data_IF_181675711634
#
_entry.id   IF_181675711634
#
_cell.length_a   1.000
_cell.length_b   1.000
_cell.length_c   1.000
_cell.angle_alpha   90.00
_cell.angle_beta   90.00
_cell.angle_gamma   90.00
#
_symmetry.space_group_name_H-M   'P 1'
#
loop_
_entity.id
_entity.type
_entity.pdbx_description
1 polymer ?
#
# COMPACT_ATOMS: atom_id res chain seq x y z
N UNK A 1 0.22 -60.83 3.10
CA UNK A 1 1.30 -60.29 2.25
C UNK A 1 0.83 -59.39 1.60
N UNK A 2 1.40 -57.79 2.55
CA UNK A 2 1.43 -56.60 2.01
C UNK A 2 1.90 -56.26 0.61
N UNK A 3 1.33 -55.38 0.04
CA UNK A 3 2.22 -54.61 -0.76
C UNK A 3 0.73 -53.37 -1.29
N UNK A 4 -0.02 -52.66 -0.39
CA UNK A 4 0.33 -51.45 -0.35
C UNK A 4 1.24 -50.76 -1.87
N UNK A 5 0.38 -50.27 -3.03
CA UNK A 5 0.78 -48.76 -3.40
C UNK A 5 -0.12 -47.99 -3.83
N UNK A 6 -0.37 -47.36 -2.76
CA UNK A 6 -1.14 -45.80 -3.37
C UNK A 6 0.05 -44.80 -3.56
N UNK A 7 -0.58 -44.63 -5.64
CA UNK A 7 0.07 -43.38 -5.78
C UNK A 7 -1.01 -42.45 -5.53
N UNK A 8 -0.56 -41.80 -4.57
CA UNK A 8 -0.93 -40.35 -3.76
C UNK A 8 -0.17 -39.25 -4.63
N UNK A 9 -0.57 -39.19 -5.75
CA UNK A 9 -0.19 -37.69 -6.38
C UNK A 9 -0.69 -36.47 -5.86
N UNK A 10 -0.11 -36.04 -4.46
CA UNK A 10 0.00 -34.29 -4.35
C UNK A 10 0.17 -33.57 -5.39
N UNK A 11 -0.80 -32.90 -5.75
CA UNK A 11 -0.78 -32.08 -5.90
C UNK A 11 -0.45 -31.00 -4.86
N UNK A 12 1.09 -30.73 -4.96
CA UNK A 12 1.63 -29.10 -4.21
C UNK A 12 0.84 -28.38 -5.18
N UNK A 13 -0.77 -27.77 -4.39
CA UNK A 13 -0.84 -26.26 -4.50
C UNK A 13 -0.22 -25.48 -4.24
N UNK A 14 0.96 -24.70 -4.69
CA UNK A 14 1.36 -23.47 -4.96
C UNK A 14 0.53 -23.22 -4.32
N UNK A 15 -0.11 -22.54 -2.86
CA UNK A 15 -0.95 -21.73 -2.32
C UNK A 15 0.50 -20.30 -2.51
N UNK A 16 0.46 -19.95 -3.33
CA UNK A 16 0.94 -18.49 -3.41
C UNK A 16 0.74 -17.55 -2.26
N UNK A 17 2.06 -17.75 -1.54
CA UNK A 17 1.45 -16.68 -0.04
C UNK A 17 1.50 -15.12 -0.62
N UNK A 18 0.17 -15.18 -0.85
CA UNK A 18 -0.40 -13.28 -0.40
C UNK A 18 0.11 -13.38 0.79
N UNK A 19 1.28 -13.03 1.37
CA UNK A 19 1.80 -13.34 2.46
C UNK A 19 1.32 -11.71 3.22
N UNK A 20 2.05 -12.08 4.15
CA UNK A 20 1.85 -10.86 5.54
C UNK A 20 2.12 -9.27 4.63
N UNK A 21 3.45 -9.40 3.36
CA UNK A 21 4.05 -8.22 2.74
C UNK A 21 2.56 -7.50 1.93
N UNK A 22 2.01 -8.29 1.73
CA UNK A 22 0.80 -7.60 0.63
C UNK A 22 -0.44 -6.55 1.83
N UNK A 23 -0.74 -7.53 2.84
CA UNK A 23 -1.61 -6.75 3.91
C UNK A 23 -1.08 -5.66 4.57
N UNK A 24 0.37 -5.80 4.90
CA UNK A 24 1.61 -4.37 5.45
C UNK A 24 1.23 -3.40 4.20
N UNK A 25 1.50 -3.97 3.23
CA UNK A 25 1.44 -3.06 1.78
C UNK A 25 0.23 -2.32 2.11
N UNK A 26 -0.86 -2.65 1.96
CA UNK A 26 -2.25 -2.47 1.96
C UNK A 26 -2.58 -1.30 3.34
N UNK A 27 -2.17 -1.94 4.30
CA UNK A 27 -2.19 -0.54 5.38
C UNK A 27 -1.24 0.61 5.17
N UNK A 28 -0.01 -0.22 5.14
CA UNK A 28 0.63 1.42 4.50
C UNK A 28 0.37 2.25 3.83
N UNK A 29 -0.64 2.13 2.62
CA UNK A 29 -0.98 2.94 1.16
C UNK A 29 -2.34 3.75 1.88
N UNK A 30 -2.89 3.03 2.87
CA UNK A 30 -4.54 3.43 3.33
C UNK A 30 -3.99 4.50 4.69
N UNK A 31 -2.90 4.45 5.45
CA UNK A 31 -2.03 5.18 5.84
C UNK A 31 -1.99 6.61 5.46
N UNK A 32 -0.81 6.41 4.72
CA UNK A 32 -0.52 7.19 3.41
C UNK A 32 -1.59 8.39 2.69
N UNK A 33 -2.79 8.11 2.31
CA UNK A 33 -3.88 8.56 1.84
C UNK A 33 -4.39 8.76 2.62
N UNK A 34 -4.71 8.76 4.18
CA UNK A 34 -4.81 9.49 5.50
C UNK A 34 -4.32 10.97 5.33
N UNK A 35 -2.79 10.88 5.46
CA UNK A 35 -1.80 11.89 5.40
C UNK A 35 -2.11 12.82 4.41
N UNK A 36 -2.70 12.38 2.82
CA UNK A 36 -2.77 13.48 2.29
C UNK A 36 -4.24 13.88 2.11
N UNK A 37 -5.10 13.74 2.74
CA UNK A 37 -6.54 13.64 3.05
C UNK A 37 -6.34 15.02 3.89
N UNK A 38 -5.23 14.80 5.09
CA UNK A 38 -4.88 15.64 6.35
C UNK A 38 -4.32 17.37 5.57
N UNK A 39 -3.16 16.64 4.86
CA UNK A 39 -2.63 17.61 4.37
C UNK A 39 -3.28 18.28 3.18
N UNK A 40 -4.33 18.49 2.40
CA UNK A 40 -5.20 18.46 1.42
C UNK A 40 -5.91 19.54 2.38
N UNK A 41 -6.24 19.30 3.52
CA UNK A 41 -7.36 20.16 4.35
C UNK A 41 -7.11 21.30 4.95
N UNK A 42 -5.58 21.03 5.46
CA UNK A 42 -4.58 22.38 5.82
C UNK A 42 -4.20 22.98 4.61
N UNK A 43 -4.38 22.49 3.31
CA UNK A 43 -3.75 23.48 2.49
C UNK A 43 -5.17 24.66 2.20
N UNK A 44 -6.50 23.72 2.29
CA UNK A 44 -7.97 24.62 2.09
C UNK A 44 -7.36 26.04 3.19
N UNK A 45 -7.47 25.26 4.53
CA UNK A 45 -7.55 26.25 5.80
C UNK A 45 -6.62 27.48 5.32
N UNK A 46 -5.47 27.08 4.96
CA UNK A 46 -4.22 28.37 4.56
C UNK A 46 -5.10 29.52 3.65
N UNK A 47 -6.23 29.47 2.38
CA UNK A 47 -6.48 29.87 2.06
C UNK A 47 -7.63 30.51 2.48
N UNK A 48 -8.42 30.22 3.69
CA UNK A 48 -10.03 31.06 4.43
C UNK A 48 -9.03 32.33 5.80
N UNK A 49 -9.77 33.25 5.16
CA UNK A 49 -9.17 34.17 6.38
C UNK A 49 -9.43 33.98 7.94
N UNK A 50 -10.81 32.66 8.21
CA UNK A 50 -10.67 32.79 9.57
C UNK A 50 -9.32 32.31 10.03
N UNK A 51 -8.68 31.65 9.26
CA UNK A 51 -7.43 31.52 10.06
C UNK A 51 -6.19 32.16 9.90
N UNK A 52 -6.19 33.30 9.26
CA UNK A 52 -5.16 34.25 9.39
C UNK A 52 -4.20 34.56 10.68
N UNK A 53 -5.24 33.86 12.00
CA UNK A 53 -4.04 34.14 13.17
C UNK A 53 -4.04 33.17 13.96
N UNK A 54 -3.76 32.06 12.86
CA UNK A 54 -2.98 30.45 12.97
C UNK A 54 -2.57 30.30 12.10
N UNK A 55 -1.79 31.07 10.91
CA UNK A 55 -0.97 30.64 9.58
C UNK A 55 -0.06 30.21 9.66
N UNK A 56 0.73 30.67 10.71
CA UNK A 56 1.80 29.97 10.89
C UNK A 56 1.97 28.57 11.37
N UNK A 57 1.02 28.66 12.69
CA UNK A 57 0.72 27.40 13.18
C UNK A 57 0.34 26.14 11.94
N UNK A 58 -0.30 26.15 11.21
CA UNK A 58 -1.21 25.75 9.82
C UNK A 58 0.28 25.59 8.62
N UNK A 59 1.15 26.35 8.57
CA UNK A 59 2.45 26.36 7.81
C UNK A 59 3.39 24.90 8.47
N UNK A 60 3.41 24.75 9.53
CA UNK A 60 4.66 24.19 10.58
C UNK A 60 3.87 22.88 10.54
N UNK A 61 2.26 22.43 10.54
CA UNK A 61 1.12 21.56 10.53
C UNK A 61 1.68 20.85 9.00
N UNK A 62 1.55 21.61 8.06
CA UNK A 62 1.66 20.63 6.63
C UNK A 62 2.80 20.69 6.36
N UNK A 63 4.21 21.33 7.01
CA UNK A 63 5.63 20.71 6.68
C UNK A 63 5.93 19.61 7.11
N UNK A 64 4.97 19.48 8.45
CA UNK A 64 5.42 17.99 9.21
C UNK A 64 4.36 16.92 8.52
N UNK A 65 3.13 17.02 8.65
CA UNK A 65 2.59 16.00 7.40
C UNK A 65 3.54 15.87 6.16
N UNK A 66 4.28 16.82 5.47
CA UNK A 66 5.25 16.32 4.14
C UNK A 66 6.22 16.14 4.74
N UNK A 67 6.78 15.96 5.76
CA UNK A 67 8.13 15.27 6.58
C UNK A 67 7.70 13.83 6.62
N UNK A 68 6.61 13.51 7.59
CA UNK A 68 6.32 12.45 7.70
C UNK A 68 5.61 11.44 6.55
N UNK A 69 5.08 11.84 5.54
CA UNK A 69 4.65 11.66 4.05
C UNK A 69 6.25 11.04 3.66
N UNK A 70 7.05 11.70 3.28
CA UNK A 70 8.43 11.52 2.56
C UNK A 70 9.14 10.27 3.53
N UNK A 71 9.28 10.72 4.57
CA UNK A 71 10.03 9.26 5.38
C UNK A 71 8.90 8.06 5.77
N UNK A 72 7.89 7.98 5.58
CA UNK A 72 6.90 7.20 5.61
C UNK A 72 6.65 6.09 4.23
N UNK A 73 7.13 6.90 3.61
CA UNK A 73 6.89 6.41 1.74
C UNK A 73 8.43 5.88 1.48
N UNK A 74 9.87 6.66 2.30
CA UNK A 74 10.83 5.64 2.35
C UNK A 74 11.08 3.98 2.99
N UNK A 75 10.13 4.69 4.35
CA UNK A 75 10.42 3.36 5.10
C UNK A 75 9.44 2.16 4.74
N UNK A 76 8.66 2.44 4.25
CA UNK A 76 8.32 1.30 3.39
C UNK A 76 7.83 0.38 1.95
N UNK A 77 9.10 1.40 1.41
CA UNK A 77 9.65 1.60 -0.09
C UNK A 77 8.66 1.55 -1.04
N UNK A 78 7.44 2.50 -0.78
CA UNK A 78 6.25 2.70 -1.49
C UNK A 78 6.32 3.41 -2.61
N UNK A 79 7.57 3.57 -3.35
CA UNK A 79 7.68 4.15 -5.02
C UNK A 79 6.72 3.53 -5.52
N UNK A 80 6.33 4.15 -6.91
CA UNK A 80 5.27 4.42 -7.84
C UNK A 80 5.66 3.00 -8.80
N UNK A 81 7.15 3.01 -8.76
CA UNK A 81 7.50 1.67 -9.64
C UNK A 81 7.48 -0.11 -9.49
N UNK A 82 6.03 -0.23 -8.55
CA UNK A 82 5.78 -1.48 -8.56
C UNK A 82 4.55 -1.61 -9.09
N UNK A 83 3.89 -0.44 -9.73
CA UNK A 83 2.81 -0.56 -11.11
C UNK A 83 3.32 -1.95 -12.31
N UNK A 84 4.75 -2.62 -11.98
CA UNK A 84 4.81 -3.34 -13.54
C UNK A 84 4.62 -4.77 -12.41
N UNK A 85 4.56 -5.27 -11.20
CA UNK A 85 4.52 -6.15 -10.33
C UNK A 85 2.93 -6.77 -10.36
N UNK A 86 2.04 -6.15 -10.94
CA UNK A 86 0.33 -6.63 -10.79
C UNK A 86 -0.08 -7.21 -12.09
N UNK A 87 1.02 -7.32 -13.07
CA UNK A 87 0.26 -7.42 -14.67
C UNK A 87 0.73 -9.37 -15.16
N UNK A 88 1.04 -10.38 -13.73
CA UNK A 88 1.09 -11.24 -13.79
C UNK A 88 0.59 -13.25 -13.36
N UNK A 89 -0.81 -12.28 -13.58
CA UNK A 89 -1.78 -13.77 -13.17
C UNK A 89 -3.06 -13.13 -13.89
N UNK A 90 -3.11 -12.78 -15.39
CA UNK A 90 -4.19 -13.24 -15.79
C UNK A 90 -3.78 -14.17 -17.59
N UNK A 91 -4.84 -15.43 -17.49
CA UNK A 91 -5.18 -16.28 -18.80
C UNK A 91 -4.08 -17.10 -19.46
N UNK A 92 -3.82 -17.95 -18.86
CA UNK A 92 -3.69 -19.10 -20.06
C UNK A 92 -4.45 -20.21 -19.50
N UNK A 93 -5.51 -20.06 -20.02
CA UNK A 93 -6.53 -21.69 -20.15
C UNK A 93 -7.78 -21.10 -21.08
N UNK A 94 -6.97 -21.71 -22.21
CA UNK A 94 -8.26 -22.31 -23.60
C UNK A 94 -7.53 -22.72 -24.65
N UNK A 95 -6.76 -24.41 -24.70
CA UNK A 95 -6.23 -25.30 -25.69
C UNK A 95 -7.71 -25.76 -25.97
N UNK A 96 -8.44 -26.24 -26.95
CA UNK A 96 -9.32 -27.06 -27.67
C UNK A 96 -8.91 -27.26 -28.47
#
# INVERSE_FOLDING_TARGET
>A
MNSDKRDGTQHHVHHKKRGAKTFRRGKALAFLERLKLKRSTIQQQLDQPEFQSIQQILIGELKAIDMMMEEFKQLFELQETDTNNQKGCEEQNEEN
#
